data_IF_199069929709
#
_entry.id   IF_199069929709
#
_cell.length_a   1.000
_cell.length_b   1.000
_cell.length_c   1.000
_cell.angle_alpha   90.00
_cell.angle_beta   90.00
_cell.angle_gamma   90.00
#
_symmetry.space_group_name_H-M   'P 1'
#
loop_
_entity.id
_entity.type
_entity.pdbx_description
1 polymer ?
#
# COMPACT_ATOMS: atom_id res chain seq x y z
N UNK A 1 22.04 -10.07 31.77
CA UNK A 1 21.27 -8.81 31.40
C UNK A 1 21.11 -8.59 30.03
N UNK A 2 19.90 -9.10 29.82
CA UNK A 2 19.71 -9.38 28.29
C UNK A 2 19.79 -8.86 27.11
N UNK A 3 20.04 -9.24 26.09
CA UNK A 3 20.09 -8.30 24.97
C UNK A 3 19.30 -7.14 24.54
N UNK A 4 19.33 -6.10 23.98
CA UNK A 4 18.47 -5.31 24.02
C UNK A 4 18.34 -5.67 21.88
N UNK A 5 17.78 -7.01 21.92
CA UNK A 5 17.63 -6.85 20.66
C UNK A 5 16.76 -5.86 19.90
N UNK A 6 17.09 -5.12 19.46
CA UNK A 6 15.48 -3.86 18.61
C UNK A 6 14.74 -5.05 17.96
N UNK A 7 13.52 -4.73 17.84
CA UNK A 7 12.65 -5.91 17.22
C UNK A 7 12.77 -5.36 16.22
N UNK A 8 13.13 -7.03 15.69
CA UNK A 8 13.33 -7.25 14.62
C UNK A 8 11.92 -6.27 13.76
N UNK A 9 12.90 -5.24 12.50
CA UNK A 9 11.59 -4.68 12.00
C UNK A 9 11.66 -5.96 10.86
N UNK A 10 10.86 -6.13 11.07
CA UNK A 10 10.25 -7.46 9.60
C UNK A 10 10.64 -6.34 8.48
N UNK A 11 11.41 -6.59 7.43
CA UNK A 11 11.63 -6.42 6.22
C UNK A 11 10.24 -6.15 5.63
N UNK A 12 10.25 -5.33 4.76
CA UNK A 12 8.66 -4.74 3.98
C UNK A 12 9.10 -6.54 2.98
N UNK A 13 7.54 -7.36 2.80
CA UNK A 13 7.75 -8.47 1.90
C UNK A 13 7.73 -7.94 0.55
N UNK A 14 8.27 -7.89 -0.39
CA UNK A 14 8.66 -7.34 -1.58
C UNK A 14 7.47 -8.22 -2.31
N UNK A 15 6.66 -7.09 -3.48
CA UNK A 15 5.60 -8.40 -4.24
C UNK A 15 4.93 -6.96 -4.83
N UNK A 16 3.91 -7.29 -5.03
CA UNK A 16 3.02 -6.47 -6.68
C UNK A 16 2.11 -5.68 -5.02
N UNK A 17 2.31 -4.24 -5.62
CA UNK A 17 1.20 -3.55 -5.05
C UNK A 17 -0.55 -3.97 -5.77
N UNK A 18 -0.33 -3.58 -7.16
CA UNK A 18 -1.31 -3.55 -7.98
C UNK A 18 -1.16 -3.73 -9.48
N UNK A 19 -2.00 -3.74 -10.06
CA UNK A 19 -1.79 -3.90 -11.77
C UNK A 19 -3.20 -3.19 -12.24
N UNK A 20 -3.05 -2.09 -12.98
CA UNK A 20 -3.96 -1.37 -13.48
C UNK A 20 -3.83 -1.47 -15.11
N UNK A 21 -4.98 -2.56 -15.46
CA UNK A 21 -5.41 -3.37 -16.62
C UNK A 21 -5.46 -2.23 -17.56
N UNK A 22 -6.27 -0.99 -17.18
CA UNK A 22 -6.56 0.35 -18.86
C UNK A 22 -4.90 0.85 -18.58
N UNK A 23 -4.41 0.69 -18.08
CA UNK A 23 -3.33 1.94 -18.05
C UNK A 23 -2.15 1.00 -18.68
N UNK A 24 -1.94 -0.21 -18.40
CA UNK A 24 -0.83 -1.35 -18.65
C UNK A 24 0.21 -1.19 -17.75
N UNK A 25 -0.18 -0.68 -16.23
CA UNK A 25 1.37 0.21 -15.62
C UNK A 25 0.83 -1.31 -14.46
N UNK A 26 2.09 -1.79 -13.79
CA UNK A 26 2.10 -2.74 -12.70
C UNK A 26 2.98 -2.12 -11.74
N UNK A 27 2.97 -1.69 -10.46
CA UNK A 27 3.55 -1.47 -9.54
C UNK A 27 3.93 -2.55 -8.18
N UNK A 28 5.43 -2.65 -7.97
CA UNK A 28 6.13 -3.68 -7.24
C UNK A 28 6.60 -3.10 -6.43
N UNK A 29 6.55 -3.30 -5.23
CA UNK A 29 7.47 -3.01 -4.03
C UNK A 29 8.67 -3.83 -3.95
N UNK A 30 10.05 -3.42 -3.60
CA UNK A 30 10.92 -4.16 -4.09
C UNK A 30 11.80 -4.70 -2.15
N UNK A 31 12.78 -5.45 -1.99
CA UNK A 31 12.94 -5.41 -0.44
C UNK A 31 13.48 -4.61 0.05
N UNK A 32 14.11 -3.48 -0.70
CA UNK A 32 14.72 -2.18 0.14
C UNK A 32 14.06 -1.09 -0.22
N UNK A 33 12.65 -1.22 0.06
CA UNK A 33 11.85 -0.37 -0.14
C UNK A 33 11.63 0.63 -0.63
N UNK A 34 12.50 0.21 -2.19
CA UNK A 34 12.24 1.19 -3.47
C UNK A 34 11.04 0.54 -4.50
N UNK A 35 9.90 1.03 -4.95
CA UNK A 35 8.74 0.45 -5.77
C UNK A 35 9.62 0.67 -7.45
N UNK A 36 9.26 -0.42 -8.27
CA UNK A 36 9.04 -0.25 -9.39
C UNK A 36 8.00 -0.50 -9.91
N UNK A 37 8.15 0.92 -10.86
CA UNK A 37 6.44 1.28 -12.11
C UNK A 37 7.04 0.72 -13.26
N UNK A 38 6.36 -0.69 -13.42
CA UNK A 38 6.56 -0.73 -15.04
C UNK A 38 5.26 -0.80 -15.94
N UNK A 39 5.45 0.42 -16.86
CA UNK A 39 4.22 0.82 -17.87
C UNK A 39 5.02 0.97 -19.41
N UNK A 40 4.01 0.61 -20.00
CA UNK A 40 4.47 0.79 -21.45
C UNK A 40 5.54 0.25 -21.60
N UNK A 41 5.97 -0.96 -20.97
CA UNK A 41 6.87 -2.15 -21.48
C UNK A 41 8.67 -1.57 -21.01
N UNK A 42 8.64 -0.02 -20.03
CA UNK A 42 9.42 0.59 -19.66
C UNK A 42 9.13 0.25 -18.02
N UNK A 43 10.55 -0.02 -17.56
CA UNK A 43 10.41 0.11 -15.93
C UNK A 43 11.47 1.02 -15.24
N UNK A 44 10.52 1.64 -14.48
CA UNK A 44 11.40 3.02 -13.57
C UNK A 44 11.59 2.52 -11.54
N UNK A 45 12.31 2.39 -11.28
CA UNK A 45 12.51 2.30 -9.91
C UNK A 45 12.52 4.31 -9.08
N UNK A 46 12.02 4.00 -8.44
CA UNK A 46 11.65 5.22 -6.74
C UNK A 46 11.81 5.05 -5.96
N UNK A 47 12.24 5.84 -4.97
CA UNK A 47 11.83 5.85 -3.46
C UNK A 47 10.60 6.68 -3.58
N UNK A 48 9.08 6.22 -3.12
CA UNK A 48 8.15 6.84 -3.07
C UNK A 48 7.63 7.93 -2.20
N UNK A 49 6.93 9.32 -2.52
CA UNK A 49 7.07 10.13 -1.41
C UNK A 49 5.98 9.54 -0.59
N UNK A 50 5.98 9.72 0.69
CA UNK A 50 4.61 9.95 1.89
C UNK A 50 3.33 9.61 0.85
N UNK A 51 2.98 11.18 -0.25
CA UNK A 51 1.83 11.18 -0.26
C UNK A 51 1.79 10.09 -1.76
N UNK A 52 2.88 9.69 -2.36
CA UNK A 52 2.41 8.21 -3.09
C UNK A 52 2.17 7.12 -2.27
N UNK A 53 2.80 6.60 -1.34
CA UNK A 53 2.25 5.37 -0.80
C UNK A 53 0.66 6.30 -0.17
N UNK A 54 0.26 6.77 0.53
CA UNK A 54 -0.82 6.99 0.98
C UNK A 54 -2.27 7.09 -0.64
N UNK A 55 -2.19 7.96 -1.32
CA UNK A 55 -2.13 7.31 -2.85
C UNK A 55 -2.47 6.14 -2.83
N UNK A 56 -1.49 5.20 -3.22
CA UNK A 56 -1.51 3.61 -3.20
C UNK A 56 -2.78 2.89 -2.80
N UNK A 57 -1.91 3.70 -1.07
CA UNK A 57 -3.10 3.14 0.14
C UNK A 57 -4.80 3.35 0.03
N UNK A 58 -4.76 4.50 -1.08
CA UNK A 58 -6.67 5.03 -0.77
C UNK A 58 -7.10 4.08 -2.41
N UNK A 59 -6.08 3.78 -3.37
CA UNK A 59 -6.58 3.10 -4.62
C UNK A 59 -6.48 1.90 -4.24
N UNK A 60 -5.79 1.16 -3.22
CA UNK A 60 -5.64 -0.61 -2.98
C UNK A 60 -7.45 -0.46 -2.03
N UNK A 61 -7.57 0.12 -1.06
CA UNK A 61 -8.95 0.18 -0.74
C UNK A 61 -10.01 0.21 -1.36
N UNK A 62 -10.30 1.35 -2.48
CA UNK A 62 -11.06 1.44 -3.63
C UNK A 62 -10.97 0.68 -4.79
N UNK A 63 -10.12 -0.29 -4.76
CA UNK A 63 -10.07 -1.50 -5.47
C UNK A 63 -10.69 -2.74 -4.74
N UNK A 64 -10.63 -2.75 -2.97
CA UNK A 64 -10.96 -3.97 -2.47
C UNK A 64 -12.56 -3.74 -2.33
N UNK A 65 -12.84 -2.47 -2.57
CA UNK A 65 -14.75 -2.36 -2.11
C UNK A 65 -15.12 -2.45 -3.17
N UNK A 66 -14.27 -2.26 -4.55
CA UNK A 66 -14.91 -2.60 -5.87
C UNK A 66 -14.94 -1.05 -6.43
N UNK A 67 -14.54 -0.36 -5.92
CA UNK A 67 -14.96 1.36 -6.68
C UNK A 67 -13.84 1.70 -7.98
N UNK A 68 -12.57 0.99 -8.09
CA UNK A 68 -11.58 1.16 -8.89
C UNK A 68 -11.62 -0.76 -9.55
N UNK A 69 -12.49 -1.22 -10.06
CA UNK A 69 -12.35 -2.19 -10.68
C UNK A 69 -11.42 -2.79 -12.15
N UNK A 70 -10.71 -1.83 -12.17
CA UNK A 70 -9.73 -2.11 -13.17
C UNK A 70 -8.08 -2.09 -12.42
N UNK A 71 -8.19 -2.25 -11.36
CA UNK A 71 -7.23 -2.41 -10.33
C UNK A 71 -7.16 -4.09 -9.79
N UNK A 72 -6.12 -4.71 -10.36
CA UNK A 72 -5.87 -6.18 -9.69
C UNK A 72 -4.88 -5.84 -8.51
N UNK A 73 -4.94 -6.30 -6.99
CA UNK A 73 -3.93 -6.12 -6.25
C UNK A 73 -3.39 -7.45 -6.09
N UNK A 74 -2.18 -7.10 -5.59
CA UNK A 74 -1.36 -8.29 -5.34
C UNK A 74 -1.11 -8.22 -3.71
N UNK A 75 -0.35 -8.92 -3.05
CA UNK A 75 -0.40 -9.55 -1.99
C UNK A 75 0.09 -8.20 -0.81
N UNK A 76 0.79 -7.38 -1.74
CA UNK A 76 1.13 -5.93 -0.89
C UNK A 76 0.02 -5.03 -1.07
N UNK A 77 -0.34 -5.17 -1.70
CA UNK A 77 -1.64 -4.34 -2.17
C UNK A 77 -3.25 -4.39 -0.90
N UNK A 78 -3.16 -5.72 -1.10
CA UNK A 78 -4.06 -6.02 -0.25
C UNK A 78 -4.03 -5.87 1.01
N UNK A 79 -2.69 -5.90 1.74
CA UNK A 79 -2.51 -5.79 3.29
C UNK A 79 -2.47 -4.03 2.95
N UNK A 80 -1.93 -3.28 2.14
CA UNK A 80 -2.27 -1.60 2.06
C UNK A 80 -3.45 -1.47 2.37
N UNK A 81 -4.19 -2.01 1.69
CA UNK A 81 -6.08 -1.42 1.87
C UNK A 81 -6.66 -1.44 3.08
N UNK A 82 -6.36 -3.19 4.05
CA UNK A 82 -6.54 -3.23 4.95
C UNK A 82 -6.12 -2.48 6.10
N UNK A 83 -5.03 -2.42 5.85
CA UNK A 83 -4.30 -0.93 6.97
C UNK A 83 -4.80 0.31 6.90
N UNK A 84 -5.30 0.45 5.38
CA UNK A 84 -5.61 1.75 5.36
C UNK A 84 -7.52 1.85 5.71
N UNK A 85 -8.15 0.75 5.42
CA UNK A 85 -9.42 0.51 5.95
C UNK A 85 -9.24 0.69 7.96
N UNK A 86 -8.54 -0.35 8.20
CA UNK A 86 -7.93 0.28 10.07
C UNK A 86 -8.10 2.07 9.86
N UNK A 87 -7.25 2.28 9.57
CA UNK A 87 -7.01 4.07 9.64
C UNK A 87 -8.16 4.80 9.52
N UNK A 88 -9.00 4.44 8.67
CA UNK A 88 -10.16 5.35 8.19
C UNK A 88 -11.19 4.93 9.61
N UNK A 89 -11.44 3.33 10.07
CA UNK A 89 -12.01 3.08 10.85
C UNK A 89 -11.94 3.72 12.15
N UNK A 90 -10.56 3.86 12.71
CA UNK A 90 -10.17 4.47 13.77
C UNK A 90 -10.68 5.90 13.97
N UNK A 91 -10.11 6.39 12.50
CA UNK A 91 -10.35 7.92 12.76
C UNK A 91 -12.01 8.39 12.85
N UNK A 92 -12.59 7.23 12.12
CA UNK A 92 -14.47 7.59 12.42
C UNK A 92 -14.30 7.54 13.62
N UNK A 93 -14.17 6.48 14.40
CA UNK A 93 -14.64 6.12 16.04
C UNK A 93 -14.04 7.11 16.79
N UNK A 94 -12.52 8.16 16.26
CA UNK A 94 -12.09 9.29 17.13
C UNK A 94 -13.28 10.29 16.89
N UNK A 95 -14.06 10.71 15.91
CA UNK A 95 -14.52 11.55 15.30
C UNK A 95 -16.11 11.42 16.07
N UNK A 96 -16.79 9.96 16.56
CA UNK A 96 -17.78 9.92 17.39
C UNK A 96 -17.97 10.04 18.73
N UNK A 97 -16.09 9.57 19.25
CA UNK A 97 -15.52 9.70 20.69
C UNK A 97 -16.28 11.26 20.87
N UNK A 98 -15.61 12.08 19.86
CA UNK A 98 -15.42 13.98 20.42
C UNK A 98 -17.14 14.34 19.96
N UNK A 99 -17.97 13.83 19.49
CA UNK A 99 -19.48 14.17 19.11
C UNK A 99 -20.16 13.95 20.39
N UNK A 100 -20.05 12.63 21.34
CA UNK A 100 -20.89 11.92 22.34
C UNK A 100 -20.36 13.08 23.80
#
# INVERSE_FOLDING_TARGET
MDDLSTPYIKQPRPGVIFERSNQGEQVILNSDLTVTIVKDGQSRVTVPSFEQWDTWAVDAFDAMVGIVPHITLGEVGLRMGENYEVRIMAARNCRSDYAA
#
